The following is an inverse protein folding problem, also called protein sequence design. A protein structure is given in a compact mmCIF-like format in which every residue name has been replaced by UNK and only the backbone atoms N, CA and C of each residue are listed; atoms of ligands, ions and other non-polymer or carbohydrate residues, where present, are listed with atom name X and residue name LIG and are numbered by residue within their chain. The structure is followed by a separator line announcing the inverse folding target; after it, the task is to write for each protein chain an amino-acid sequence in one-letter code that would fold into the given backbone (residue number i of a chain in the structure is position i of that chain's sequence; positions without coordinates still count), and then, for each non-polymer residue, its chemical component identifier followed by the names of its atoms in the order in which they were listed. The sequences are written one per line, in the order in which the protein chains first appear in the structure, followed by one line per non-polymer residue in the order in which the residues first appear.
data_IF_586754447278
#
_entry.id   IF_586754447278
#
_cell.length_a   1.000
_cell.length_b   1.000
_cell.length_c   1.000
_cell.angle_alpha   90.00
_cell.angle_beta   90.00
_cell.angle_gamma   90.00
#
_symmetry.space_group_name_H-M   'P 1'
#
loop_
_entity.id
_entity.type
_entity.pdbx_description
1 polymer ?
2 non-polymer ?
3 non-polymer ?
4 non-polymer ?
5 water ?
#
# COMPACT_ATOMS: atom_id res chain seq x y z
N UNK A 2 4.09 -0.17 -26.42
CA UNK A 2 4.89 -1.15 -25.69
C UNK A 2 4.21 -1.54 -24.37
N UNK A 3 3.99 -2.84 -24.18
CA UNK A 3 3.23 -3.32 -23.03
C UNK A 3 4.07 -3.26 -21.76
N UNK A 4 3.49 -2.70 -20.70
CA UNK A 4 4.10 -2.67 -19.38
C UNK A 4 3.28 -3.57 -18.47
N UNK A 5 3.94 -4.47 -17.74
CA UNK A 5 3.19 -5.38 -16.89
C UNK A 5 2.86 -4.71 -15.56
N UNK A 6 1.73 -5.11 -14.98
CA UNK A 6 1.23 -4.48 -13.77
C UNK A 6 0.72 -5.56 -12.84
N UNK A 7 1.30 -5.64 -11.64
CA UNK A 7 0.85 -6.57 -10.62
C UNK A 7 0.34 -5.75 -9.44
N UNK A 8 -0.93 -5.95 -9.10
CA UNK A 8 -1.57 -5.28 -7.97
C UNK A 8 -1.54 -6.21 -6.76
N UNK A 9 -1.14 -5.69 -5.61
CA UNK A 9 -1.10 -6.50 -4.38
C UNK A 9 -1.84 -5.72 -3.30
N UNK A 10 -3.04 -6.16 -2.97
CA UNK A 10 -3.87 -5.56 -1.94
C UNK A 10 -4.00 -6.50 -0.76
N UNK A 11 -4.30 -5.96 0.41
CA UNK A 11 -4.47 -6.82 1.56
C UNK A 11 -4.55 -5.98 2.81
N UNK A 12 -4.90 -6.64 3.91
CA UNK A 12 -5.02 -5.95 5.20
C UNK A 12 -3.66 -5.68 5.84
N UNK A 13 -3.71 -5.07 7.03
CA UNK A 13 -2.49 -4.65 7.72
C UNK A 13 -1.59 -5.84 8.06
N UNK A 14 -0.29 -5.68 7.83
CA UNK A 14 0.72 -6.67 8.23
C UNK A 14 0.50 -8.02 7.54
N UNK A 15 -0.06 -8.01 6.34
CA UNK A 15 -0.18 -9.27 5.62
C UNK A 15 1.09 -9.64 4.85
N UNK A 16 2.11 -8.79 4.86
CA UNK A 16 3.32 -9.09 4.11
C UNK A 16 3.38 -8.48 2.73
N UNK A 17 2.49 -7.53 2.43
CA UNK A 17 2.37 -7.05 1.05
C UNK A 17 3.64 -6.37 0.56
N UNK A 18 4.24 -5.51 1.37
CA UNK A 18 5.37 -4.76 0.85
C UNK A 18 6.61 -5.63 0.69
N UNK A 19 6.90 -6.46 1.70
CA UNK A 19 8.07 -7.32 1.60
C UNK A 19 7.90 -8.33 0.49
N UNK A 20 6.69 -8.89 0.35
CA UNK A 20 6.46 -9.84 -0.73
C UNK A 20 6.60 -9.16 -2.07
N UNK A 21 5.97 -7.98 -2.21
CA UNK A 21 6.02 -7.25 -3.48
C UNK A 21 7.43 -6.85 -3.86
N UNK A 22 8.24 -6.46 -2.87
CA UNK A 22 9.64 -6.14 -3.12
C UNK A 22 10.37 -7.34 -3.74
N UNK A 23 10.15 -8.52 -3.18
CA UNK A 23 10.81 -9.73 -3.69
C UNK A 23 10.27 -10.12 -5.06
N UNK A 24 8.96 -10.06 -5.27
CA UNK A 24 8.38 -10.32 -6.59
C UNK A 24 8.99 -9.40 -7.64
N UNK A 25 9.03 -8.11 -7.33
CA UNK A 25 9.58 -7.14 -8.26
C UNK A 25 11.05 -7.41 -8.53
N UNK A 26 11.82 -7.75 -7.49
CA UNK A 26 13.23 -8.03 -7.67
C UNK A 26 13.43 -9.21 -8.62
N UNK A 27 12.66 -10.28 -8.42
CA UNK A 27 12.85 -11.48 -9.24
C UNK A 27 12.38 -11.25 -10.69
N UNK A 28 11.41 -10.36 -10.91
CA UNK A 28 10.93 -10.09 -12.26
C UNK A 28 11.65 -8.95 -12.96
N UNK A 29 12.53 -8.23 -12.24
CA UNK A 29 13.11 -7.04 -12.83
C UNK A 29 12.15 -5.89 -12.96
N UNK A 30 11.12 -5.86 -12.11
CA UNK A 30 10.10 -4.82 -12.11
C UNK A 30 10.43 -3.80 -11.02
N UNK A 31 9.79 -2.65 -11.12
CA UNK A 31 9.84 -1.74 -9.98
C UNK A 31 8.73 -2.06 -8.98
N UNK A 32 8.79 -1.41 -7.82
CA UNK A 32 7.83 -1.66 -6.75
C UNK A 32 7.44 -0.34 -6.13
N UNK A 33 6.14 -0.06 -6.05
CA UNK A 33 5.63 1.14 -5.38
C UNK A 33 4.81 0.73 -4.16
N UNK A 34 5.20 1.26 -3.00
CA UNK A 34 4.47 1.09 -1.75
C UNK A 34 3.50 2.27 -1.63
N UNK A 35 2.25 2.06 -2.03
CA UNK A 35 1.34 3.20 -2.10
C UNK A 35 1.05 3.78 -0.72
N UNK A 36 1.04 2.95 0.32
CA UNK A 36 0.75 3.45 1.66
C UNK A 36 1.73 4.49 2.17
N UNK A 37 2.95 4.51 1.63
CA UNK A 37 3.89 5.54 2.05
C UNK A 37 3.38 6.93 1.71
N UNK A 38 2.56 7.06 0.65
CA UNK A 38 2.02 8.36 0.29
C UNK A 38 1.01 8.85 1.33
N UNK A 39 0.11 7.97 1.77
CA UNK A 39 -0.81 8.32 2.86
C UNK A 39 -0.06 8.59 4.16
N UNK A 40 0.97 7.80 4.44
CA UNK A 40 1.74 8.01 5.67
C UNK A 40 2.45 9.36 5.64
N UNK A 41 2.95 9.77 4.46
CA UNK A 41 3.65 11.04 4.34
C UNK A 41 2.70 12.22 4.55
N UNK A 42 1.50 12.15 3.98
CA UNK A 42 0.52 13.20 4.22
C UNK A 42 0.20 13.27 5.70
N UNK A 43 -0.02 12.10 6.33
CA UNK A 43 -0.29 12.04 7.77
C UNK A 43 0.83 12.70 8.56
N UNK A 44 2.08 12.30 8.29
CA UNK A 44 3.21 12.91 8.99
C UNK A 44 3.26 14.42 8.77
N UNK A 45 3.04 14.87 7.55
CA UNK A 45 3.05 16.30 7.29
C UNK A 45 2.03 17.05 8.12
N UNK A 46 0.84 16.48 8.27
CA UNK A 46 -0.21 17.12 9.06
C UNK A 46 0.14 17.12 10.54
N UNK A 47 0.62 15.99 11.05
CA UNK A 47 1.03 15.91 12.46
C UNK A 47 2.08 16.96 12.75
N UNK A 48 3.11 17.02 11.91
CA UNK A 48 4.21 17.93 12.17
C UNK A 48 3.76 19.38 12.08
N UNK A 49 2.86 19.69 11.15
CA UNK A 49 2.48 21.08 10.94
C UNK A 49 1.46 21.58 11.98
N UNK A 50 0.50 20.74 12.34
CA UNK A 50 -0.66 21.15 13.13
C UNK A 50 -0.75 20.49 14.50
N UNK A 51 -0.02 19.40 14.73
CA UNK A 51 -0.13 18.68 15.98
C UNK A 51 -1.26 17.68 15.91
N UNK A 52 -2.47 18.19 15.83
CA UNK A 52 -3.66 17.37 15.66
C UNK A 52 -3.94 17.18 14.18
N UNK A 53 -4.46 16.02 13.84
CA UNK A 53 -4.78 15.71 12.46
C UNK A 53 -6.29 15.87 12.29
N UNK A 54 -6.67 16.87 11.49
CA UNK A 54 -8.07 17.22 11.26
C UNK A 54 -8.21 17.56 9.79
N UNK A 55 -8.22 16.55 8.92
CA UNK A 55 -8.09 16.80 7.47
C UNK A 55 -9.29 17.50 6.85
N UNK A 56 -10.43 17.57 7.54
CA UNK A 56 -11.59 18.31 7.05
C UNK A 56 -11.54 19.80 7.33
N UNK A 57 -10.66 20.22 8.22
CA UNK A 57 -10.51 21.65 8.48
C UNK A 57 -9.90 22.34 7.27
N UNK A 58 -10.44 23.52 6.93
CA UNK A 58 -9.98 24.28 5.76
C UNK A 58 -8.46 24.47 5.76
N UNK A 59 -7.88 24.84 6.91
CA UNK A 59 -6.44 25.11 6.93
C UNK A 59 -5.64 23.85 6.62
N UNK A 60 -6.11 22.69 7.10
CA UNK A 60 -5.37 21.45 6.85
C UNK A 60 -5.57 21.00 5.41
N UNK A 61 -6.79 21.13 4.90
CA UNK A 61 -7.02 20.82 3.49
C UNK A 61 -6.17 21.68 2.59
N UNK A 62 -6.08 22.99 2.86
CA UNK A 62 -5.25 23.87 2.05
C UNK A 62 -3.79 23.42 2.09
N UNK A 63 -3.31 23.05 3.28
CA UNK A 63 -1.93 22.60 3.42
C UNK A 63 -1.66 21.38 2.56
N UNK A 64 -2.58 20.40 2.62
CA UNK A 64 -2.40 19.17 1.83
C UNK A 64 -2.43 19.47 0.34
N UNK A 65 -3.35 20.33 -0.09
CA UNK A 65 -3.45 20.60 -1.53
C UNK A 65 -2.21 21.31 -2.04
N UNK A 66 -1.61 22.19 -1.24
CA UNK A 66 -0.41 22.92 -1.66
C UNK A 66 0.85 22.10 -1.49
N UNK A 67 0.76 20.98 -0.79
CA UNK A 67 1.91 20.14 -0.51
C UNK A 67 2.46 19.52 -1.80
N UNK A 68 3.76 19.66 -2.02
CA UNK A 68 4.41 18.97 -3.13
C UNK A 68 4.94 17.63 -2.64
N UNK A 69 4.39 16.53 -3.16
CA UNK A 69 4.78 15.18 -2.75
C UNK A 69 5.46 14.49 -3.92
N UNK A 70 6.69 14.04 -3.69
CA UNK A 70 7.46 13.27 -4.66
C UNK A 70 7.82 11.91 -4.07
N UNK A 71 7.86 10.89 -4.90
CA UNK A 71 8.31 9.58 -4.44
C UNK A 71 9.36 9.07 -5.43
N UNK A 72 10.51 8.66 -4.90
CA UNK A 72 11.64 8.19 -5.70
C UNK A 72 12.21 6.97 -4.99
N UNK A 73 12.10 5.81 -5.61
CA UNK A 73 12.59 4.57 -5.01
C UNK A 73 11.98 4.36 -3.63
N UNK A 74 10.69 4.69 -3.52
CA UNK A 74 9.90 4.55 -2.31
C UNK A 74 10.33 5.47 -1.17
N UNK A 75 11.28 6.37 -1.42
CA UNK A 75 11.49 7.50 -0.53
C UNK A 75 10.46 8.58 -0.86
N UNK A 76 9.82 9.14 0.16
CA UNK A 76 8.80 10.17 -0.05
C UNK A 76 9.34 11.52 0.41
N UNK A 77 9.20 12.52 -0.45
CA UNK A 77 9.63 13.88 -0.16
C UNK A 77 8.44 14.82 -0.04
N UNK A 78 8.47 15.66 0.99
CA UNK A 78 7.46 16.69 1.20
C UNK A 78 8.13 18.04 1.01
N UNK A 79 7.66 18.78 0.02
CA UNK A 79 8.28 20.07 -0.34
C UNK A 79 9.80 19.94 -0.39
N UNK A 80 10.27 18.84 -0.97
CA UNK A 80 11.68 18.60 -1.17
C UNK A 80 12.39 17.86 -0.07
N UNK A 81 11.80 17.72 1.12
CA UNK A 81 12.47 17.11 2.26
C UNK A 81 12.14 15.62 2.32
N UNK A 82 13.17 14.78 2.45
CA UNK A 82 12.98 13.33 2.54
C UNK A 82 12.44 12.99 3.93
N UNK A 83 11.18 12.55 4.00
CA UNK A 83 10.55 12.25 5.27
C UNK A 83 10.41 10.74 5.49
N UNK A 84 11.15 9.94 4.72
CA UNK A 84 10.96 8.49 4.75
C UNK A 84 11.16 7.90 6.14
N UNK A 85 12.12 8.43 6.90
CA UNK A 85 12.44 7.85 8.20
C UNK A 85 11.34 8.07 9.22
N UNK A 86 10.34 8.90 8.91
CA UNK A 86 9.25 9.21 9.83
C UNK A 86 7.96 8.45 9.52
N UNK A 87 7.89 7.74 8.40
CA UNK A 87 6.61 7.21 7.93
C UNK A 87 6.06 6.09 8.78
N UNK A 88 6.90 5.44 9.59
CA UNK A 88 6.43 4.34 10.42
C UNK A 88 6.39 4.70 11.89
N UNK A 89 6.48 5.99 12.22
CA UNK A 89 6.34 6.43 13.59
C UNK A 89 4.95 6.10 14.10
N UNK A 90 4.85 5.79 15.40
CA UNK A 90 3.58 5.39 15.98
C UNK A 90 2.51 6.46 15.80
N UNK A 91 2.89 7.74 15.83
CA UNK A 91 1.91 8.80 15.66
C UNK A 91 1.31 8.76 14.26
N UNK A 92 2.09 8.36 13.25
CA UNK A 92 1.55 8.19 11.91
C UNK A 92 0.58 7.03 11.88
N UNK A 93 0.98 5.88 12.45
CA UNK A 93 0.08 4.74 12.58
C UNK A 93 -1.26 5.12 13.19
N UNK A 94 -1.24 5.98 14.21
CA UNK A 94 -2.46 6.29 14.93
C UNK A 94 -3.41 7.18 14.14
N UNK A 95 -2.92 7.88 13.12
CA UNK A 95 -3.75 8.85 12.41
C UNK A 95 -3.91 8.61 10.92
N UNK A 96 -3.24 7.60 10.34
CA UNK A 96 -3.25 7.46 8.89
C UNK A 96 -4.64 7.09 8.34
N UNK A 97 -5.47 6.39 9.12
CA UNK A 97 -6.82 6.05 8.63
C UNK A 97 -7.67 7.30 8.39
N UNK A 98 -7.64 8.25 9.32
CA UNK A 98 -8.42 9.48 9.14
C UNK A 98 -7.94 10.31 7.97
N UNK A 99 -6.69 10.16 7.58
CA UNK A 99 -6.19 10.81 6.38
C UNK A 99 -6.68 10.07 5.15
N UNK A 100 -6.54 8.74 5.17
CA UNK A 100 -6.82 7.95 3.98
C UNK A 100 -8.29 7.94 3.63
N UNK A 101 -9.18 8.31 4.57
CA UNK A 101 -10.60 8.30 4.27
C UNK A 101 -11.03 9.52 3.49
N UNK A 102 -10.18 10.55 3.40
CA UNK A 102 -10.59 11.81 2.79
C UNK A 102 -10.53 11.70 1.27
N UNK A 103 -11.66 11.97 0.61
CA UNK A 103 -11.70 11.87 -0.84
C UNK A 103 -10.64 12.76 -1.49
N UNK A 104 -10.49 14.00 -1.02
CA UNK A 104 -9.56 14.89 -1.71
C UNK A 104 -8.12 14.40 -1.57
N UNK A 105 -7.78 13.73 -0.47
CA UNK A 105 -6.43 13.20 -0.31
C UNK A 105 -6.24 11.98 -1.20
N UNK A 106 -7.25 11.11 -1.28
CA UNK A 106 -7.16 9.96 -2.19
C UNK A 106 -6.99 10.44 -3.63
N UNK A 107 -7.66 11.54 -4.00
CA UNK A 107 -7.52 12.06 -5.37
C UNK A 107 -6.11 12.58 -5.61
N UNK A 108 -5.53 13.26 -4.63
CA UNK A 108 -4.16 13.75 -4.76
C UNK A 108 -3.18 12.58 -4.93
N UNK A 109 -3.29 11.58 -4.08
CA UNK A 109 -2.40 10.41 -4.10
C UNK A 109 -2.62 9.58 -5.37
N UNK A 110 -3.86 9.54 -5.87
CA UNK A 110 -4.17 8.80 -7.10
C UNK A 110 -3.28 9.27 -8.23
N UNK A 111 -3.20 10.60 -8.40
CA UNK A 111 -2.41 11.15 -9.50
C UNK A 111 -0.94 10.83 -9.37
N UNK A 112 -0.42 10.90 -8.14
CA UNK A 112 0.98 10.57 -7.89
C UNK A 112 1.27 9.13 -8.28
N UNK A 113 0.42 8.20 -7.82
CA UNK A 113 0.65 6.79 -8.14
C UNK A 113 0.63 6.55 -9.63
N UNK A 114 -0.35 7.13 -10.33
CA UNK A 114 -0.43 6.84 -11.74
C UNK A 114 0.73 7.48 -12.51
N UNK A 115 1.28 8.61 -12.02
CA UNK A 115 2.49 9.16 -12.64
C UNK A 115 3.66 8.19 -12.52
N UNK A 116 3.83 7.57 -11.35
CA UNK A 116 4.88 6.56 -11.18
C UNK A 116 4.66 5.39 -12.13
N UNK A 117 3.41 4.90 -12.18
CA UNK A 117 3.10 3.73 -13.00
C UNK A 117 3.36 4.03 -14.48
N UNK A 118 2.98 5.22 -14.93
CA UNK A 118 3.13 5.55 -16.34
C UNK A 118 4.59 5.70 -16.76
N UNK A 119 5.49 5.98 -15.81
CA UNK A 119 6.91 6.08 -16.15
C UNK A 119 7.60 4.73 -16.28
N UNK A 120 7.01 3.67 -15.75
CA UNK A 120 7.64 2.36 -15.79
C UNK A 120 7.60 1.78 -17.21
N UNK A 121 8.74 1.28 -17.70
CA UNK A 121 8.78 0.74 -19.05
C UNK A 121 8.84 -0.78 -19.10
N UNK A 122 8.96 -1.47 -17.98
CA UNK A 122 9.02 -2.92 -18.00
C UNK A 122 7.85 -3.52 -17.22
N UNK A 123 7.80 -3.32 -15.92
CA UNK A 123 6.66 -3.77 -15.13
C UNK A 123 6.76 -3.19 -13.75
N UNK A 124 5.64 -3.17 -13.05
CA UNK A 124 5.62 -2.60 -11.71
C UNK A 124 4.69 -3.40 -10.83
N UNK A 125 5.10 -3.61 -9.59
CA UNK A 125 4.29 -4.21 -8.53
C UNK A 125 3.89 -3.07 -7.61
N UNK A 126 2.59 -2.86 -7.41
CA UNK A 126 2.10 -1.77 -6.55
C UNK A 126 1.31 -2.42 -5.44
N UNK A 127 1.69 -2.14 -4.19
CA UNK A 127 0.94 -2.68 -3.06
C UNK A 127 0.12 -1.58 -2.40
N UNK A 128 -0.99 -1.99 -1.81
CA UNK A 128 -1.86 -1.02 -1.14
C UNK A 128 -3.17 -1.63 -0.69
N UNK A 129 -4.25 -0.85 -0.80
CA UNK A 129 -5.59 -1.26 -0.42
C UNK A 129 -6.56 -1.26 -1.58
N UNK A 130 -6.40 -0.31 -2.50
CA UNK A 130 -7.29 -0.13 -3.64
C UNK A 130 -6.55 -0.21 -4.96
N UNK A 131 -5.47 -0.99 -5.02
CA UNK A 131 -4.70 -1.02 -6.25
C UNK A 131 -5.49 -1.73 -7.35
N UNK A 132 -6.09 -2.89 -7.03
CA UNK A 132 -6.84 -3.60 -8.06
C UNK A 132 -8.16 -2.93 -8.41
N UNK A 133 -8.80 -2.25 -7.45
CA UNK A 133 -10.12 -1.67 -7.68
C UNK A 133 -10.08 -0.24 -8.19
N UNK A 134 -8.96 0.48 -7.99
CA UNK A 134 -8.94 1.90 -8.35
C UNK A 134 -7.67 2.31 -9.12
N UNK A 135 -6.49 1.92 -8.63
CA UNK A 135 -5.25 2.49 -9.18
C UNK A 135 -4.87 1.79 -10.49
N UNK A 136 -4.89 0.47 -10.49
CA UNK A 136 -4.54 -0.34 -11.66
C UNK A 136 -5.68 -1.32 -11.92
N UNK A 137 -6.85 -0.82 -12.32
CA UNK A 137 -8.01 -1.72 -12.47
C UNK A 137 -7.85 -2.71 -13.58
N UNK A 138 -6.87 -2.54 -14.43
CA UNK A 138 -6.64 -3.47 -15.53
C UNK A 138 -5.28 -4.14 -15.39
N UNK A 139 -4.83 -4.27 -14.14
CA UNK A 139 -3.59 -4.98 -13.85
C UNK A 139 -3.61 -6.39 -14.42
N UNK A 140 -2.44 -6.85 -14.88
CA UNK A 140 -2.34 -8.19 -15.42
C UNK A 140 -2.66 -9.24 -14.37
N UNK A 141 -2.24 -9.01 -13.14
CA UNK A 141 -2.47 -9.89 -12.01
C UNK A 141 -2.88 -9.06 -10.82
N UNK A 142 -3.96 -9.48 -10.17
CA UNK A 142 -4.50 -8.82 -8.99
C UNK A 142 -4.46 -9.85 -7.85
N UNK A 143 -3.59 -9.62 -6.88
CA UNK A 143 -3.42 -10.52 -5.75
C UNK A 143 -4.01 -9.86 -4.51
N UNK A 144 -4.82 -10.62 -3.77
CA UNK A 144 -5.29 -10.20 -2.46
C UNK A 144 -4.58 -11.07 -1.45
N UNK A 145 -3.60 -10.49 -0.75
CA UNK A 145 -2.70 -11.24 0.12
C UNK A 145 -3.17 -11.07 1.55
N UNK A 146 -3.45 -12.17 2.23
CA UNK A 146 -3.99 -12.06 3.58
C UNK A 146 -3.54 -13.24 4.43
N UNK A 147 -3.84 -13.14 5.72
CA UNK A 147 -3.63 -14.18 6.73
C UNK A 147 -4.56 -13.85 7.89
N UNK A 148 -4.66 -14.77 8.84
CA UNK A 148 -5.55 -14.48 9.96
C UNK A 148 -5.04 -13.26 10.72
N UNK A 149 -5.95 -12.52 11.38
CA UNK A 149 -5.51 -11.40 12.21
C UNK A 149 -4.47 -11.80 13.24
N UNK A 150 -4.62 -13.00 13.79
CA UNK A 150 -3.69 -13.50 14.80
C UNK A 150 -2.30 -13.75 14.20
N UNK A 151 -2.26 -14.35 13.00
CA UNK A 151 -0.99 -14.55 12.31
C UNK A 151 -0.32 -13.21 12.02
N UNK A 152 -1.11 -12.24 11.56
CA UNK A 152 -0.52 -10.96 11.19
C UNK A 152 -0.05 -10.20 12.42
N UNK A 153 -0.81 -10.24 13.51
CA UNK A 153 -0.40 -9.56 14.73
C UNK A 153 0.85 -10.20 15.31
N UNK A 154 0.93 -11.53 15.24
CA UNK A 154 2.12 -12.20 15.74
C UNK A 154 3.34 -11.79 14.93
N UNK A 155 3.20 -11.70 13.61
CA UNK A 155 4.31 -11.27 12.78
C UNK A 155 4.82 -9.89 13.17
N UNK A 156 3.89 -8.94 13.30
CA UNK A 156 4.25 -7.58 13.66
C UNK A 156 4.88 -7.55 15.05
N UNK A 157 4.34 -8.34 15.97
CA UNK A 157 4.85 -8.38 17.33
C UNK A 157 6.31 -8.80 17.35
N UNK A 158 6.67 -9.80 16.55
CA UNK A 158 8.06 -10.24 16.55
C UNK A 158 9.01 -9.17 16.04
N UNK A 159 8.52 -8.18 15.28
CA UNK A 159 9.42 -7.14 14.81
C UNK A 159 9.93 -6.25 15.92
N UNK A 160 9.33 -6.32 17.10
CA UNK A 160 9.70 -5.48 18.22
C UNK A 160 8.89 -4.20 18.23
N UNK A 161 9.05 -3.46 19.31
CA UNK A 161 8.26 -2.26 19.51
C UNK A 161 7.66 -2.25 20.89
N UNK A 162 6.89 -1.19 21.15
CA UNK A 162 6.40 -0.95 22.50
C UNK A 162 5.02 -1.55 22.75
N UNK A 163 4.29 -1.90 21.71
CA UNK A 163 2.93 -2.39 21.88
C UNK A 163 2.93 -3.86 22.29
N UNK A 164 1.95 -4.22 23.12
CA UNK A 164 1.71 -5.61 23.45
C UNK A 164 1.10 -6.34 22.26
N UNK A 165 1.11 -7.69 22.32
CA UNK A 165 0.47 -8.48 21.28
C UNK A 165 -1.02 -8.11 21.14
N UNK A 166 -1.73 -8.03 22.28
CA UNK A 166 -3.15 -7.70 22.24
C UNK A 166 -3.39 -6.31 21.68
N UNK A 167 -2.50 -5.36 22.01
CA UNK A 167 -2.65 -4.01 21.47
C UNK A 167 -2.46 -4.00 19.96
N UNK A 168 -1.49 -4.77 19.47
CA UNK A 168 -1.28 -4.88 18.02
C UNK A 168 -2.47 -5.55 17.35
N UNK A 169 -2.97 -6.63 17.95
CA UNK A 169 -4.12 -7.31 17.36
C UNK A 169 -5.32 -6.38 17.27
N UNK A 170 -5.59 -5.62 18.34
CA UNK A 170 -6.69 -4.66 18.33
C UNK A 170 -6.47 -3.59 17.28
N UNK A 171 -5.25 -3.05 17.19
CA UNK A 171 -4.98 -2.00 16.21
C UNK A 171 -5.14 -2.53 14.79
N UNK A 172 -4.64 -3.73 14.52
CA UNK A 172 -4.77 -4.32 13.20
C UNK A 172 -6.23 -4.54 12.85
N UNK A 173 -6.99 -5.14 13.76
CA UNK A 173 -8.41 -5.37 13.49
C UNK A 173 -9.15 -4.06 13.27
N UNK A 174 -8.82 -3.02 14.05
CA UNK A 174 -9.50 -1.75 13.89
C UNK A 174 -9.16 -1.11 12.55
N UNK A 175 -7.86 -1.10 12.19
CA UNK A 175 -7.46 -0.50 10.92
C UNK A 175 -8.07 -1.25 9.73
N UNK A 176 -8.06 -2.58 9.80
CA UNK A 176 -8.68 -3.35 8.73
C UNK A 176 -10.16 -3.04 8.62
N UNK A 177 -10.86 -2.97 9.75
CA UNK A 177 -12.28 -2.67 9.73
C UNK A 177 -12.53 -1.31 9.11
N UNK A 178 -11.72 -0.30 9.47
CA UNK A 178 -11.93 1.03 8.92
C UNK A 178 -11.65 1.04 7.42
N UNK A 179 -10.58 0.35 7.00
CA UNK A 179 -10.24 0.31 5.58
C UNK A 179 -11.31 -0.42 4.76
N UNK A 180 -12.00 -1.42 5.36
CA UNK A 180 -13.05 -2.16 4.66
C UNK A 180 -14.38 -1.44 4.61
N UNK A 181 -14.68 -0.60 5.62
CA UNK A 181 -16.02 -0.02 5.74
C UNK A 181 -16.07 1.44 5.35
N UNK A 182 -14.95 2.07 5.02
CA UNK A 182 -15.01 3.47 4.67
C UNK A 182 -15.74 3.68 3.34
N UNK A 183 -16.20 4.92 3.14
CA UNK A 183 -17.03 5.21 1.98
C UNK A 183 -16.23 5.12 0.67
N UNK A 184 -15.00 5.63 0.67
CA UNK A 184 -14.24 5.83 -0.56
C UNK A 184 -13.16 4.79 -0.71
N UNK A 185 -13.19 4.08 -1.83
CA UNK A 185 -12.14 3.14 -2.21
C UNK A 185 -11.80 2.16 -1.09
N UNK A 186 -12.78 1.42 -0.58
CA UNK A 186 -12.49 0.49 0.53
C UNK A 186 -11.63 -0.67 0.07
N UNK A 187 -10.98 -1.28 1.05
CA UNK A 187 -10.30 -2.56 0.84
C UNK A 187 -11.32 -3.65 0.58
N UNK A 188 -11.23 -4.31 -0.58
CA UNK A 188 -12.17 -5.37 -0.91
C UNK A 188 -11.50 -6.26 -1.93
N UNK A 189 -11.74 -7.57 -1.83
CA UNK A 189 -11.34 -8.49 -2.89
C UNK A 189 -12.40 -8.53 -3.97
N UNK A 190 -11.99 -8.74 -5.20
CA UNK A 190 -12.98 -8.88 -6.25
C UNK A 190 -12.88 -10.25 -6.90
N UNK A 191 -13.82 -10.51 -7.80
CA UNK A 191 -13.84 -11.80 -8.46
C UNK A 191 -12.66 -12.00 -9.40
N UNK A 192 -11.94 -10.93 -9.72
CA UNK A 192 -10.74 -10.99 -10.54
C UNK A 192 -9.48 -11.11 -9.71
N UNK A 193 -9.60 -11.11 -8.38
CA UNK A 193 -8.46 -11.30 -7.50
C UNK A 193 -8.11 -12.77 -7.34
N UNK A 194 -6.82 -13.04 -7.22
CA UNK A 194 -6.35 -14.30 -6.68
C UNK A 194 -6.09 -14.07 -5.20
N UNK A 195 -6.87 -14.73 -4.35
CA UNK A 195 -6.73 -14.60 -2.91
C UNK A 195 -5.68 -15.61 -2.43
N UNK A 196 -4.64 -15.11 -1.78
CA UNK A 196 -3.57 -15.93 -1.23
C UNK A 196 -3.61 -15.77 0.28
N UNK A 197 -3.88 -16.87 1.00
CA UNK A 197 -3.79 -16.91 2.46
C UNK A 197 -2.43 -17.51 2.79
N UNK A 198 -1.52 -16.71 3.36
CA UNK A 198 -0.14 -17.15 3.49
C UNK A 198 0.26 -17.50 4.92
N UNK A 199 -0.72 -17.84 5.79
CA UNK A 199 -0.42 -18.25 7.16
C UNK A 199 0.64 -19.35 7.23
N UNK A 200 0.61 -20.29 6.28
CA UNK A 200 1.51 -21.44 6.31
C UNK A 200 2.61 -21.35 5.27
N UNK A 201 2.91 -20.14 4.80
CA UNK A 201 3.93 -19.92 3.78
C UNK A 201 5.02 -18.99 4.30
N UNK A 202 6.23 -19.22 3.81
CA UNK A 202 7.31 -18.27 4.01
C UNK A 202 7.15 -17.07 3.07
N UNK A 203 7.96 -16.04 3.33
CA UNK A 203 7.97 -14.89 2.44
C UNK A 203 8.36 -15.33 1.03
N UNK A 204 9.41 -16.15 0.94
CA UNK A 204 9.88 -16.55 -0.38
C UNK A 204 8.85 -17.42 -1.09
N UNK A 205 8.16 -18.31 -0.36
CA UNK A 205 7.10 -19.11 -0.98
C UNK A 205 5.95 -18.24 -1.48
N UNK A 206 5.60 -17.19 -0.73
CA UNK A 206 4.54 -16.31 -1.16
C UNK A 206 4.94 -15.56 -2.43
N UNK A 207 6.15 -15.02 -2.45
CA UNK A 207 6.64 -14.33 -3.65
C UNK A 207 6.68 -15.26 -4.84
N UNK A 208 7.16 -16.49 -4.63
CA UNK A 208 7.27 -17.43 -5.74
C UNK A 208 5.89 -17.85 -6.26
N UNK A 209 4.88 -17.90 -5.38
CA UNK A 209 3.53 -18.17 -5.84
C UNK A 209 2.97 -17.02 -6.67
N UNK A 210 3.22 -15.78 -6.25
CA UNK A 210 2.75 -14.65 -7.05
C UNK A 210 3.45 -14.65 -8.41
N UNK A 211 4.74 -14.97 -8.42
CA UNK A 211 5.47 -15.02 -9.69
C UNK A 211 4.90 -16.13 -10.58
N UNK A 212 4.61 -17.29 -10.00
CA UNK A 212 4.02 -18.39 -10.77
C UNK A 212 2.69 -17.96 -11.39
N UNK A 213 1.82 -17.33 -10.59
CA UNK A 213 0.56 -16.82 -11.09
C UNK A 213 0.79 -15.81 -12.21
N UNK A 214 1.74 -14.89 -12.00
CA UNK A 214 2.01 -13.90 -13.04
C UNK A 214 2.44 -14.54 -14.34
N UNK A 215 3.35 -15.51 -14.28
CA UNK A 215 3.80 -16.12 -15.53
C UNK A 215 2.69 -16.92 -16.20
N UNK A 216 1.75 -17.46 -15.42
CA UNK A 216 0.60 -18.16 -15.98
C UNK A 216 -0.35 -17.18 -16.67
N UNK A 217 -0.61 -16.00 -16.08
CA UNK A 217 -1.45 -15.07 -16.83
C UNK A 217 -0.69 -14.50 -18.02
N UNK A 218 0.63 -14.31 -17.89
CA UNK A 218 1.42 -13.75 -18.98
C UNK A 218 1.34 -14.64 -20.20
N UNK A 219 1.58 -15.94 -20.00
CA UNK A 219 1.51 -16.88 -21.11
C UNK A 219 0.09 -17.00 -21.65
N UNK A 220 -0.90 -17.04 -20.77
CA UNK A 220 -2.29 -17.06 -21.21
C UNK A 220 -2.61 -15.83 -22.06
N UNK A 221 -2.39 -14.64 -21.51
CA UNK A 221 -2.71 -13.41 -22.23
C UNK A 221 -1.96 -13.32 -23.55
N UNK A 222 -0.68 -13.70 -23.56
CA UNK A 222 0.13 -13.51 -24.76
C UNK A 222 -0.47 -14.23 -25.96
N UNK A 223 -1.05 -15.40 -25.73
CA UNK A 223 -1.56 -16.19 -26.83
C UNK A 223 -3.06 -16.09 -27.05
N UNK A 224 -3.78 -15.48 -26.11
CA UNK A 224 -5.24 -15.45 -26.21
C UNK A 224 -5.80 -14.04 -26.27
X LIG B 1 -0.45 -1.57 7.66
X LIG B 1 0.42 -1.56 6.44
X LIG B 1 -0.33 -2.41 5.37
X LIG B 1 1.87 -1.96 6.62
X LIG B 1 0.34 -0.05 5.91
X LIG B 1 0.29 0.82 4.59
X LIG B 1 0.30 0.00 3.37
X LIG B 1 1.34 1.84 4.76
X LIG B 1 -1.12 1.55 4.68
X LIG B 1 -1.45 2.39 5.79
X LIG B 1 -2.85 2.91 5.59
X LIG B 1 -2.89 3.76 4.43
X LIG B 1 -3.89 1.82 5.31
X LIG B 1 -4.28 1.20 6.52
X LIG B 1 -4.98 2.65 4.63
X LIG B 1 -5.77 3.42 5.52
X LIG B 1 -4.13 3.59 3.77
X LIG B 1 -3.91 3.09 2.39
X LIG B 1 -5.01 3.22 1.52
X LIG B 1 -6.07 3.64 1.98
X LIG B 1 -4.85 2.89 0.21
X LIG B 1 -3.68 2.42 -0.24
X LIG B 1 -3.58 2.15 -1.55
X LIG B 1 -2.56 2.24 0.64
X LIG B 1 -2.71 2.60 1.93
X LIG C 1 2.04 -4.40 6.11
X LIG C 1 2.56 -5.14 4.95
X LIG C 1 1.49 -5.93 4.19
X LIG C 1 3.34 -4.27 3.95
X LIG C 1 3.60 -6.24 5.43
X LIG C 1 5.19 -6.26 5.62
X LIG C 1 5.81 -6.48 4.24
X LIG C 1 5.66 -5.04 6.32
X LIG C 1 5.42 -7.59 6.46
X LIG C 1 4.94 -7.90 7.79
X LIG C 1 5.99 -8.71 8.50
X LIG C 1 5.69 -10.12 8.40
X LIG C 1 7.41 -8.53 7.96
X LIG C 1 8.35 -8.44 9.03
X LIG C 1 7.63 -9.80 7.13
X LIG C 1 9.00 -10.15 7.01
X LIG C 1 6.85 -10.81 7.95
X LIG C 1 6.42 -12.00 7.20
X LIG C 1 6.54 -13.26 7.80
X LIG C 1 7.00 -13.33 8.95
X LIG C 1 6.14 -14.36 7.11
X LIG C 1 5.63 -14.24 5.87
X LIG C 1 5.24 -15.34 5.24
X LIG C 1 5.51 -12.97 5.25
X LIG C 1 5.90 -11.89 5.94
X LIG D 1 3.63 8.39 20.68
X LIG D 1 3.67 7.30 19.72
X LIG D 1 2.88 7.98 21.86
X LIG D 1 4.99 8.74 21.08
X LIG D 1 3.03 9.52 19.98
X LIG E 1 -10.14 8.96 -5.31
X LIG E 1 -11.15 8.44 -4.44
X LIG E 1 -10.37 8.57 -6.76
X LIG E 1 -9.88 7.24 -7.01
#
# INVERSE_FOLDING_TARGET
MMKTYKIAVDGPAASGKSSTSDLVARKLGFSHLISGNLYRAVTYGLVRRFGEVRPGDEEQKRFVLELSIEVRNNRVFLDGEDVSESLRKEVVDRHVVSVAREKYIREKVFTIQRSVIDLEKRGIVVDGRDIATRIMPNADLKVFLTASPETRARRRYMEGGSESYEELLESIKKRDHNDRTREHDPLVATCDSIVIENDSMTLEETADEIIRLFRRVESFNAGHHHHHH
CDP O3B PB O1B O2B O3A PA O1A O2A O5' C5' C4' O4' C3' O3' C2' O2' C1' N1 C2 O2 N3 C4 N4 C5 C6
CDP O3B PB O1B O2B O3A PA O1A O2A O5' C5' C4' O4' C3' O3' C2' O2' C1' N1 C2 O2 N3 C4 N4 C5 C6
SO4 S O1 O2 O3 O4
EDO C1 O1 C2 O2
#
